data_IF_129538295655
#
_entry.id   IF_129538295655
#
_cell.length_a   1.000
_cell.length_b   1.000
_cell.length_c   1.000
_cell.angle_alpha   90.00
_cell.angle_beta   90.00
_cell.angle_gamma   90.00
#
_symmetry.space_group_name_H-M   'P 1'
#
loop_
_entity.id
_entity.type
_entity.pdbx_description
1 polymer ?
#
# COMPACT_ATOMS: atom_id res chain seq x y z
N UNK A 1 -46.29 20.82 29.03
CA UNK A 1 -46.12 21.01 27.95
C UNK A 1 -44.75 21.01 27.44
N UNK A 2 -44.58 20.19 26.20
CA UNK A 2 -43.19 19.73 25.80
C UNK A 2 -41.91 19.97 25.99
N UNK A 3 -41.12 19.70 26.38
CA UNK A 3 -39.36 19.99 26.35
C UNK A 3 -39.28 19.82 24.67
N UNK A 4 -38.83 20.64 23.83
CA UNK A 4 -38.19 20.22 22.96
C UNK A 4 -36.26 20.35 22.93
N UNK A 5 -36.09 18.94 22.95
CA UNK A 5 -34.15 18.61 22.67
C UNK A 5 -34.13 19.43 21.57
N UNK A 6 -33.17 20.61 21.68
CA UNK A 6 -32.43 21.48 20.84
C UNK A 6 -31.20 20.70 20.50
N UNK A 7 -30.60 19.63 19.67
CA UNK A 7 -29.68 19.43 19.02
C UNK A 7 -28.81 20.90 18.89
N UNK A 8 -27.90 21.28 19.96
CA UNK A 8 -27.18 22.16 19.24
C UNK A 8 -26.56 22.32 18.09
N UNK A 9 -26.64 22.77 17.18
CA UNK A 9 -26.00 23.28 15.83
C UNK A 9 -24.46 23.02 15.98
N UNK A 10 -23.99 22.98 17.06
CA UNK A 10 -22.96 22.43 17.40
C UNK A 10 -22.13 20.73 17.17
N UNK A 11 -23.25 20.08 17.90
CA UNK A 11 -23.34 18.73 17.99
C UNK A 11 -23.55 18.18 16.26
N UNK A 12 -24.34 18.73 15.10
CA UNK A 12 -24.53 18.68 13.73
C UNK A 12 -23.37 18.73 13.05
N UNK A 13 -22.45 20.11 13.14
CA UNK A 13 -21.06 20.20 12.86
C UNK A 13 -20.43 19.18 13.24
N UNK A 14 -20.13 19.05 14.85
CA UNK A 14 -19.53 17.75 14.96
C UNK A 14 -19.42 16.78 13.83
N UNK A 15 -20.84 16.22 13.85
CA UNK A 15 -20.89 14.95 12.95
C UNK A 15 -20.50 15.29 11.53
N UNK A 16 -20.81 16.31 11.12
CA UNK A 16 -20.17 16.69 9.62
C UNK A 16 -18.77 16.42 9.53
N UNK A 17 -18.26 17.11 10.74
CA UNK A 17 -16.70 16.79 10.35
C UNK A 17 -16.08 15.49 10.40
N UNK A 18 -16.56 13.84 11.47
CA UNK A 18 -16.74 13.17 11.51
C UNK A 18 -16.94 12.29 10.32
N UNK A 19 -18.16 12.59 10.18
CA UNK A 19 -18.06 11.89 8.43
C UNK A 19 -17.31 12.05 7.26
N UNK A 20 -17.05 13.51 7.06
CA UNK A 20 -15.64 14.16 6.73
C UNK A 20 -14.31 13.15 6.84
N UNK A 21 -14.00 13.32 7.98
CA UNK A 21 -12.60 12.78 8.05
C UNK A 21 -12.76 10.63 7.34
N UNK A 22 -14.28 10.08 8.15
CA UNK A 22 -14.68 9.16 7.36
C UNK A 22 -14.39 8.70 5.65
N UNK A 23 -15.11 9.64 5.50
CA UNK A 23 -15.16 9.50 3.91
C UNK A 23 -13.54 9.73 3.15
N UNK A 24 -12.63 10.37 3.93
CA UNK A 24 -11.30 10.34 3.57
C UNK A 24 -10.54 9.32 3.74
N UNK A 25 -10.81 9.04 4.87
CA UNK A 25 -10.11 7.62 5.53
C UNK A 25 -10.62 6.44 4.48
N UNK A 26 -11.90 6.22 3.78
CA UNK A 26 -12.09 5.57 2.82
C UNK A 26 -11.72 5.48 1.53
N UNK A 27 -11.37 7.28 0.99
CA UNK A 27 -11.21 7.38 -0.17
C UNK A 27 -9.36 6.80 0.16
N UNK A 28 -8.73 7.09 0.71
CA UNK A 28 -7.57 6.33 1.02
C UNK A 28 -7.28 4.97 1.14
N UNK A 29 -8.20 4.32 1.52
CA UNK A 29 -8.24 3.01 1.44
C UNK A 29 -8.61 2.32 -0.11
N UNK A 30 -9.51 2.98 -0.92
CA UNK A 30 -9.71 2.84 -1.79
C UNK A 30 -8.67 2.64 -3.12
N UNK A 31 -7.70 4.20 -2.66
CA UNK A 31 -6.88 4.11 -3.65
C UNK A 31 -5.54 3.20 -3.18
N UNK A 32 -5.11 2.73 -2.18
CA UNK A 32 -4.57 1.81 -1.80
C UNK A 32 -4.97 0.25 -2.35
N UNK A 33 -6.43 -0.02 -2.54
CA UNK A 33 -6.72 -1.01 -2.40
C UNK A 33 -6.57 -1.28 -4.35
N UNK A 34 -6.85 -0.01 -5.16
CA UNK A 34 -6.97 -0.12 -6.44
C UNK A 34 -5.15 -0.15 -6.81
N UNK A 35 -4.01 0.15 -6.20
CA UNK A 35 -2.86 0.21 -6.27
C UNK A 35 -2.82 -1.68 -6.03
N UNK A 36 -2.87 -1.97 -5.36
CA UNK A 36 -2.72 -3.73 -4.49
C UNK A 36 -3.44 -4.07 -5.88
N UNK A 37 -4.37 -4.12 -6.56
CA UNK A 37 -5.19 -4.83 -7.47
C UNK A 37 -4.07 -4.25 -8.67
N UNK A 38 -3.49 -3.19 -9.11
CA UNK A 38 -2.94 -3.03 -10.32
C UNK A 38 -1.62 -4.17 -10.06
N UNK A 39 -0.51 -3.89 -8.43
CA UNK A 39 0.25 -5.02 -8.62
C UNK A 39 0.05 -5.99 -8.65
N UNK A 40 -1.16 -6.88 -7.83
CA UNK A 40 -1.40 -8.03 -8.31
C UNK A 40 -1.56 -8.51 -9.68
N UNK A 41 -2.27 -7.67 -10.82
CA UNK A 41 -2.39 -8.06 -12.34
C UNK A 41 -1.09 -8.16 -12.70
N UNK A 42 -0.12 -6.88 -12.57
CA UNK A 42 1.17 -6.94 -13.11
C UNK A 42 1.98 -8.37 -12.64
N UNK A 43 1.88 -8.62 -11.23
CA UNK A 43 3.10 -9.71 -10.56
C UNK A 43 2.32 -11.52 -11.31
N UNK A 44 1.05 -11.61 -11.30
CA UNK A 44 0.24 -12.65 -11.92
C UNK A 44 0.74 -12.57 -13.48
N UNK A 45 0.58 -11.55 -14.37
CA UNK A 45 1.37 -11.29 -15.51
C UNK A 45 2.85 -12.20 -15.81
N UNK A 46 3.52 -11.58 -14.86
CA UNK A 46 5.00 -11.94 -14.88
C UNK A 46 5.51 -13.00 -14.14
N UNK A 47 4.88 -13.62 -13.34
CA UNK A 47 4.88 -14.90 -12.02
C UNK A 47 4.41 -16.09 -12.26
N UNK A 48 3.24 -15.30 -12.76
CA UNK A 48 1.98 -16.26 -12.41
C UNK A 48 1.69 -17.34 -11.25
N UNK A 49 1.72 -16.65 -9.95
CA UNK A 49 1.74 -17.79 -8.40
C UNK A 49 0.81 -16.62 -7.93
N UNK A 50 -0.32 -17.24 -7.69
CA UNK A 50 -1.54 -16.30 -6.82
C UNK A 50 -0.74 -16.39 -5.78
N UNK A 51 -0.55 -17.18 -4.82
CA UNK A 51 -0.02 -17.03 -3.41
C UNK A 51 0.96 -15.81 -3.48
N UNK A 52 1.70 -15.99 -4.30
CA UNK A 52 3.37 -15.15 -4.07
C UNK A 52 2.87 -14.03 -4.30
N UNK A 53 2.08 -13.50 -5.56
CA UNK A 53 1.64 -12.43 -5.99
C UNK A 53 0.51 -11.67 -5.09
N UNK A 54 -0.42 -12.21 -4.22
CA UNK A 54 -1.68 -11.62 -3.19
C UNK A 54 -0.47 -10.99 -2.14
N UNK A 55 0.68 -11.95 -1.49
CA UNK A 55 1.73 -11.67 -0.52
C UNK A 55 2.54 -10.18 -0.83
N UNK A 56 2.78 -10.54 -2.24
CA UNK A 56 3.76 -8.99 -2.73
C UNK A 56 2.79 -7.39 -3.31
N UNK A 57 1.56 -8.16 -3.45
CA UNK A 57 0.29 -7.01 -3.96
C UNK A 57 0.20 -6.30 -2.22
N UNK A 58 0.17 -6.83 -1.63
CA UNK A 58 0.03 -6.49 -0.34
C UNK A 58 0.74 -6.04 0.79
N UNK A 59 2.06 -6.45 0.48
CA UNK A 59 3.57 -6.42 1.33
C UNK A 59 4.14 -5.16 1.06
N UNK A 60 4.18 -4.91 -0.37
CA UNK A 60 4.71 -4.40 -1.08
C UNK A 60 4.78 -2.43 -0.38
N UNK A 61 5.62 -1.52 -0.58
CA UNK A 61 5.29 -0.31 -0.52
C UNK A 61 4.39 0.54 -1.14
N UNK A 62 3.92 1.13 -0.18
CA UNK A 62 2.49 1.94 -1.43
C UNK A 62 3.34 2.39 -2.63
N UNK A 63 4.15 3.03 -2.71
CA UNK A 63 5.11 4.39 -3.48
C UNK A 63 5.81 2.86 -4.21
N UNK A 64 5.93 1.63 -4.49
CA UNK A 64 6.75 0.76 -4.78
C UNK A 64 5.74 0.43 -6.17
N UNK A 65 6.32 0.50 -7.09
CA UNK A 65 4.93 -0.08 -7.80
C UNK A 65 6.00 -1.12 -8.47
N UNK A 66 4.83 -2.42 -9.25
CA UNK A 66 5.32 -3.77 -9.64
C UNK A 66 6.80 -3.60 -10.60
N UNK A 67 6.92 -2.62 -11.41
CA UNK A 67 8.18 -2.39 -12.52
C UNK A 67 8.97 -1.70 -11.51
N UNK A 68 8.75 -0.87 -10.46
CA UNK A 68 10.24 -0.77 -9.55
C UNK A 68 10.53 -1.85 -8.84
N UNK A 69 9.88 -2.73 -8.41
CA UNK A 69 10.21 -3.84 -7.50
C UNK A 69 10.71 -4.76 -8.86
N UNK A 70 10.69 -5.22 -9.57
CA UNK A 70 11.44 -6.04 -10.80
C UNK A 70 12.53 -5.05 -11.03
N UNK A 71 12.74 -3.82 -10.98
CA UNK A 71 14.04 -3.49 -11.27
C UNK A 71 15.01 -3.11 -10.27
N UNK A 72 14.15 -2.96 -8.78
CA UNK A 72 14.81 -3.19 -7.38
C UNK A 72 15.91 -4.53 -7.67
N UNK A 73 15.53 -5.94 -7.80
CA UNK A 73 15.13 -7.15 -7.77
C UNK A 73 16.49 -7.16 -8.98
N UNK A 74 16.49 -7.33 -9.98
CA UNK A 74 17.94 -7.44 -11.12
C UNK A 74 19.26 -6.69 -11.16
N UNK A 75 18.89 -5.28 -10.13
CA UNK A 75 19.92 -4.11 -10.52
C UNK A 75 20.72 -4.04 -9.07
N UNK A 76 21.97 -4.11 -9.34
CA UNK A 76 22.79 -4.20 -8.45
C UNK A 76 22.78 -2.92 -6.98
N UNK A 77 22.50 -3.10 -5.77
CA UNK A 77 22.62 -1.82 -5.40
C UNK A 77 23.37 -0.45 -5.61
N UNK A 78 24.74 -0.67 -6.18
CA UNK A 78 25.33 -0.06 -6.00
C UNK A 78 25.31 0.67 -7.46
N UNK A 79 24.61 0.20 -8.39
CA UNK A 79 23.75 0.49 -9.90
C UNK A 79 22.68 0.93 -9.51
N UNK A 80 21.84 1.30 -8.74
CA UNK A 80 20.08 2.06 -8.52
C UNK A 80 20.96 2.95 -8.00
N UNK A 81 21.86 3.63 -7.73
CA UNK A 81 22.24 4.69 -6.78
C UNK A 81 22.05 4.67 -5.38
N UNK A 82 21.81 3.59 -5.04
CA UNK A 82 21.42 3.30 -3.42
C UNK A 82 22.10 4.61 -2.05
N UNK A 83 23.37 4.77 -2.62
CA UNK A 83 24.05 5.43 -1.67
C UNK A 83 23.65 7.17 -2.04
N UNK A 84 23.27 7.61 -2.87
CA UNK A 84 22.59 8.75 -2.97
C UNK A 84 21.36 8.83 -2.73
N UNK A 85 20.33 7.87 -2.53
CA UNK A 85 18.80 8.26 -2.21
C UNK A 85 18.48 8.39 -0.54
N UNK A 86 17.40 9.19 -1.05
CA UNK A 86 17.43 9.79 0.55
C UNK A 86 16.72 8.37 1.44
N UNK A 87 16.76 8.36 2.93
CA UNK A 87 15.99 7.56 3.99
C UNK A 87 15.02 7.02 3.55
N UNK A 88 13.80 7.22 2.78
CA UNK A 88 12.78 7.11 2.37
C UNK A 88 13.37 6.25 1.17
N UNK A 89 13.89 6.38 0.30
CA UNK A 89 14.07 5.96 -1.23
C UNK A 89 15.00 4.51 -0.46
N UNK A 90 15.93 4.15 0.56
CA UNK A 90 16.94 3.62 0.70
C UNK A 90 15.64 2.84 1.78
N UNK A 91 15.13 2.82 2.54
CA UNK A 91 13.65 2.16 3.15
C UNK A 91 13.45 1.30 2.13
N UNK A 92 12.79 1.57 1.10
CA UNK A 92 11.73 1.37 -0.01
C UNK A 92 12.16 0.39 -0.48
N UNK A 93 14.00 0.55 -1.34
CA UNK A 93 14.16 -1.05 -1.89
C UNK A 93 15.03 -1.88 -0.34
N UNK A 94 15.01 -1.68 0.57
CA UNK A 94 15.11 -2.18 1.94
C UNK A 94 14.04 -3.12 1.95
N UNK A 95 12.72 -2.84 2.25
CA UNK A 95 11.55 -3.12 2.11
C UNK A 95 11.13 -4.65 1.63
N UNK A 96 11.20 -3.46 -0.29
CA UNK A 96 10.85 -4.38 -1.42
C UNK A 96 12.09 -5.61 -1.28
N UNK A 97 12.95 -5.60 -1.28
CA UNK A 97 13.89 -6.60 -0.84
C UNK A 97 13.51 -7.91 0.41
N UNK A 98 13.66 -7.16 1.34
CA UNK A 98 12.85 -8.08 2.49
C UNK A 98 11.19 -8.84 2.34
N UNK A 99 10.35 -8.07 1.38
CA UNK A 99 9.25 -8.60 1.02
C UNK A 99 9.11 -9.67 0.20
N UNK A 100 10.29 -9.34 -0.77
CA UNK A 100 10.10 -10.90 -1.41
C UNK A 100 10.43 -12.26 -0.82
N UNK A 101 11.55 -11.83 -0.29
CA UNK A 101 11.93 -13.23 0.75
C UNK A 101 10.89 -13.69 1.48
N UNK A 102 10.02 -12.53 2.11
CA UNK A 102 8.85 -13.00 2.83
C UNK A 102 8.04 -13.87 2.04
N UNK A 103 7.69 -13.16 0.78
CA UNK A 103 6.68 -13.94 0.15
C UNK A 103 7.19 -15.10 -1.16
N UNK A 104 8.62 -15.22 -0.98
CA UNK A 104 9.30 -16.80 -1.20
C UNK A 104 8.96 -17.90 -0.40
N UNK A 105 8.73 -17.63 1.04
CA UNK A 105 8.77 -18.44 1.72
C UNK A 105 7.06 -19.34 1.77
N UNK A 106 6.66 -18.20 1.64
CA UNK A 106 4.97 -18.14 1.58
C UNK A 106 3.94 -18.98 -0.04
N UNK A 107 4.88 -18.88 -0.74
CA UNK A 107 4.14 -18.87 -2.06
C UNK A 107 5.03 -19.73 -3.50
N UNK A 108 6.75 -19.70 -3.46
CA UNK A 108 7.16 -20.67 -4.10
C UNK A 108 7.48 -22.11 -3.50
N UNK A 109 8.03 -22.22 -2.80
CA UNK A 109 8.48 -23.42 -2.33
C UNK A 109 7.18 -24.34 -1.74
N UNK A 110 6.67 -24.99 -2.93
CA UNK A 110 5.17 -26.00 -2.07
C UNK A 110 4.88 -26.98 -3.73
#
# INVERSE_FOLDING_TARGET
MTLSAQAAPNDLIEKINRLEQQIQELKALKEQQLVSEEKMDQCMKAVGRDKFCKCLAEGLPPDVTFEQYVHTLITPKNKLGYDTFTTIQKKNVDDTIEMREKCIEKGFFK
#
